data_IF_587325615877
#
_entry.id   IF_587325615877
#
_cell.length_a   1.000
_cell.length_b   1.000
_cell.length_c   1.000
_cell.angle_alpha   90.00
_cell.angle_beta   90.00
_cell.angle_gamma   90.00
#
_symmetry.space_group_name_H-M   'P 1'
#
loop_
_entity.id
_entity.type
_entity.pdbx_description
1 polymer ?
#
# COMPACT_ATOMS: atom_id res chain seq x y z
N UNK A 1 4.77 -32.09 4.89
CA UNK A 1 5.63 -31.29 5.94
C UNK A 1 5.37 -30.20 5.96
N UNK A 2 4.70 -28.91 6.41
CA UNK A 2 4.65 -27.52 7.08
C UNK A 2 4.66 -27.42 8.19
N UNK A 3 6.05 -26.87 8.20
CA UNK A 3 6.14 -26.17 9.43
C UNK A 3 6.23 -24.75 9.03
N UNK A 4 5.08 -24.32 9.55
CA UNK A 4 4.85 -22.40 9.38
C UNK A 4 6.57 -22.07 9.89
N UNK A 5 7.64 -21.91 9.29
CA UNK A 5 8.50 -21.09 10.23
C UNK A 5 8.01 -19.47 10.32
N UNK A 6 7.96 -19.37 11.75
CA UNK A 6 6.84 -18.08 12.37
C UNK A 6 8.54 -17.20 11.46
N UNK A 7 8.06 -16.06 11.08
CA UNK A 7 9.19 -15.22 10.20
C UNK A 7 9.79 -14.65 11.42
N UNK A 8 10.82 -13.64 11.71
CA UNK A 8 11.19 -12.61 12.78
C UNK A 8 10.77 -11.26 12.50
N UNK A 9 10.85 -10.26 13.15
CA UNK A 9 10.04 -9.24 12.57
C UNK A 9 11.08 -8.13 12.26
N UNK A 10 11.55 -7.67 11.14
CA UNK A 10 12.21 -6.96 10.61
C UNK A 10 12.58 -5.73 11.92
N UNK A 11 13.69 -5.93 11.73
CA UNK A 11 14.30 -4.51 12.71
C UNK A 11 14.15 -2.99 12.25
N UNK A 12 14.44 -1.88 12.97
CA UNK A 12 14.38 -0.50 13.21
C UNK A 12 15.47 -0.22 13.01
N UNK A 13 16.39 0.24 11.95
CA UNK A 13 17.91 0.97 11.87
C UNK A 13 17.67 2.70 11.88
N UNK A 14 18.56 3.03 13.13
CA UNK A 14 18.57 4.31 12.98
C UNK A 14 19.36 5.08 11.79
N UNK A 15 20.71 4.24 11.19
CA UNK A 15 21.25 4.90 10.18
C UNK A 15 21.44 3.96 8.77
N UNK A 16 21.75 4.31 7.95
CA UNK A 16 21.61 3.55 6.74
C UNK A 16 22.65 2.80 6.62
N UNK A 17 23.84 3.12 7.36
CA UNK A 17 24.88 2.33 7.19
C UNK A 17 24.68 0.81 8.17
N UNK A 18 23.90 1.32 9.71
CA UNK A 18 23.39 0.22 10.15
C UNK A 18 22.40 -0.89 9.18
N UNK A 19 21.98 -0.26 8.36
CA UNK A 19 20.85 -1.21 7.48
C UNK A 19 21.85 -1.95 6.43
N UNK A 20 22.82 -1.33 5.76
CA UNK A 20 23.48 -2.09 4.86
C UNK A 20 24.66 -2.93 5.70
N UNK A 21 25.02 -2.54 7.01
CA UNK A 21 25.88 -4.26 7.30
C UNK A 21 24.75 -5.25 8.07
N UNK A 22 23.67 -5.34 8.70
CA UNK A 22 22.56 -5.62 8.49
C UNK A 22 21.92 -6.76 7.22
N UNK A 23 21.72 -6.01 6.51
CA UNK A 23 21.39 -6.58 4.90
C UNK A 23 22.53 -7.26 4.83
N UNK A 24 23.68 -7.16 4.62
CA UNK A 24 25.00 -8.07 4.06
C UNK A 24 25.35 -8.87 4.96
N UNK A 25 24.62 -9.08 6.36
CA UNK A 25 24.95 -10.70 7.02
C UNK A 25 23.53 -11.44 7.21
N UNK A 26 22.50 -10.79 7.07
CA UNK A 26 21.59 -11.65 8.05
C UNK A 26 20.79 -12.41 6.18
N UNK A 27 20.27 -13.39 6.50
CA UNK A 27 19.10 -14.33 6.07
C UNK A 27 18.44 -13.71 5.97
N UNK A 28 17.48 -12.31 4.80
CA UNK A 28 16.56 -12.03 4.76
C UNK A 28 15.09 -13.15 4.03
N UNK A 29 15.43 -14.08 3.71
CA UNK A 29 14.34 -15.32 3.93
C UNK A 29 13.78 -15.54 5.38
N UNK A 30 14.14 -15.21 6.06
CA UNK A 30 13.70 -15.45 7.82
C UNK A 30 13.23 -14.46 8.81
N UNK A 31 12.89 -13.10 8.18
CA UNK A 31 11.84 -12.10 8.44
C UNK A 31 10.89 -11.81 7.55
N UNK A 32 9.88 -11.21 8.70
CA UNK A 32 8.71 -11.01 8.31
C UNK A 32 8.49 -9.50 7.53
N UNK A 33 8.16 -9.24 5.98
CA UNK A 33 7.77 -7.65 5.52
C UNK A 33 6.33 -7.48 5.12
N UNK A 34 5.72 -8.25 5.69
CA UNK A 34 4.27 -8.09 6.47
C UNK A 34 3.52 -6.80 6.17
N UNK A 35 4.98 -5.78 7.14
CA UNK A 35 4.12 -4.64 7.11
C UNK A 35 5.06 -3.38 6.37
N UNK A 36 6.05 -4.08 5.46
CA UNK A 36 6.52 -2.90 4.12
C UNK A 36 4.92 -2.56 3.60
N UNK A 37 5.17 -1.46 3.11
CA UNK A 37 4.22 -0.90 1.92
C UNK A 37 4.36 -1.74 0.83
N UNK A 38 3.76 -2.48 -0.26
CA UNK A 38 4.33 -3.09 -1.73
C UNK A 38 4.07 -1.65 -2.57
N UNK A 39 5.30 -1.90 -3.68
CA UNK A 39 6.05 -0.46 -4.41
C UNK A 39 4.47 -0.92 -5.49
N UNK A 40 3.62 0.01 -5.68
CA UNK A 40 2.61 0.74 -6.44
C UNK A 40 2.99 0.21 -7.70
N UNK A 41 2.34 -0.91 -8.07
CA UNK A 41 1.92 -1.46 -9.10
C UNK A 41 2.16 -0.81 -10.55
N UNK A 42 2.32 0.34 -10.76
CA UNK A 42 2.82 1.72 -11.73
C UNK A 42 4.15 2.22 -11.32
N UNK A 43 4.69 2.41 -10.27
CA UNK A 43 5.46 3.14 -9.74
C UNK A 43 6.94 2.24 -10.67
N UNK A 44 7.33 1.24 -10.97
CA UNK A 44 8.08 0.31 -11.82
C UNK A 44 7.81 0.33 -13.05
N UNK A 45 6.68 0.86 -14.18
CA UNK A 45 6.55 1.26 -15.21
C UNK A 45 7.52 2.25 -15.94
N UNK A 46 7.35 2.22 -17.27
CA UNK A 46 7.47 3.10 -18.01
C UNK A 46 6.61 4.72 -17.68
N UNK A 47 7.14 6.02 -17.88
CA UNK A 47 5.93 6.94 -17.72
C UNK A 47 5.79 7.66 -19.33
N UNK A 48 4.80 7.13 -19.96
CA UNK A 48 4.97 7.06 -21.50
C UNK A 48 3.71 8.45 -21.54
N UNK A 49 3.49 8.61 -20.82
CA UNK A 49 1.92 9.30 -21.20
C UNK A 49 1.77 10.28 -19.98
N UNK A 50 1.56 11.41 -20.78
CA UNK A 50 1.05 12.51 -19.94
C UNK A 50 -0.37 12.89 -19.78
N UNK A 51 -0.78 13.92 -18.30
CA UNK A 51 -2.25 13.65 -18.11
C UNK A 51 -2.12 15.52 -18.17
N UNK A 52 -2.78 15.98 -18.24
CA UNK A 52 -3.41 18.18 -18.66
C UNK A 52 -4.71 18.19 -17.99
N UNK A 53 -4.56 18.68 -16.84
CA UNK A 53 -5.68 18.50 -15.72
C UNK A 53 -5.84 19.79 -14.80
N UNK A 54 -7.13 20.40 -15.12
CA UNK A 54 -7.52 22.20 -14.71
C UNK A 54 -7.38 21.75 -12.98
N UNK A 55 -6.70 22.58 -12.08
CA UNK A 55 -7.32 22.20 -10.57
C UNK A 55 -6.89 23.69 -10.01
N UNK A 56 -7.91 23.83 -9.14
CA UNK A 56 -7.76 25.36 -8.01
C UNK A 56 -6.27 25.07 -7.47
N UNK A 57 -5.86 26.69 -7.61
CA UNK A 57 -4.81 27.04 -7.15
C UNK A 57 -4.10 26.39 -5.77
N UNK A 58 -5.22 26.54 -4.83
CA UNK A 58 -5.28 25.80 -3.29
C UNK A 58 -5.31 24.36 -3.62
N UNK A 59 -5.71 23.29 -4.18
CA UNK A 59 -5.84 22.29 -3.82
C UNK A 59 -4.48 21.75 -4.65
N UNK A 60 -3.74 22.70 -5.68
CA UNK A 60 -2.62 22.30 -6.18
C UNK A 60 -1.61 22.67 -4.95
N UNK A 61 -1.72 23.41 -4.28
CA UNK A 61 -0.45 23.90 -3.20
C UNK A 61 -0.76 22.97 -1.97
N UNK A 62 -1.84 21.93 -1.38
CA UNK A 62 -1.95 21.41 -0.54
C UNK A 62 -1.63 19.90 -1.31
N UNK A 63 -1.61 19.94 -1.94
CA UNK A 63 -1.24 18.29 -2.83
C UNK A 63 0.30 18.71 -2.91
N UNK A 64 1.35 19.78 -3.10
CA UNK A 64 2.61 19.75 -3.11
C UNK A 64 2.94 19.66 -2.13
N UNK A 65 2.46 20.28 -0.92
CA UNK A 65 2.82 20.45 0.74
C UNK A 65 2.79 19.00 1.14
N UNK A 66 2.15 18.30 0.67
CA UNK A 66 1.55 16.82 1.10
C UNK A 66 2.89 15.93 0.74
N UNK A 67 2.98 16.51 -0.45
CA UNK A 67 4.34 15.37 -1.24
C UNK A 67 5.98 15.98 -0.61
N UNK A 68 5.91 17.12 -0.21
CA UNK A 68 7.22 17.60 0.44
C UNK A 68 6.95 17.28 1.83
N UNK A 69 5.99 16.97 2.25
CA UNK A 69 5.90 16.35 4.00
C UNK A 69 6.00 14.88 3.64
N UNK A 70 5.75 14.12 2.89
CA UNK A 70 6.39 12.58 2.48
C UNK A 70 7.55 12.08 2.06
N UNK A 71 8.17 13.32 1.90
CA UNK A 71 9.41 13.39 1.15
C UNK A 71 9.54 12.26 -0.07
N UNK A 72 8.74 12.91 -0.90
CA UNK A 72 8.70 12.34 -2.26
C UNK A 72 8.29 13.87 -3.33
N UNK A 73 8.73 13.47 -4.76
CA UNK A 73 8.41 14.21 -5.77
C UNK A 73 7.42 14.70 -6.17
N UNK A 74 6.73 15.89 -6.48
CA UNK A 74 5.43 15.81 -6.72
C UNK A 74 4.71 15.42 -7.76
N UNK A 75 5.10 14.68 -8.74
CA UNK A 75 5.00 13.67 -9.93
C UNK A 75 4.42 12.60 -9.25
N UNK A 76 5.64 12.03 -8.57
CA UNK A 76 5.31 10.72 -7.99
C UNK A 76 4.10 10.66 -7.08
N UNK A 77 4.10 11.91 -6.45
CA UNK A 77 2.87 11.45 -5.34
C UNK A 77 1.65 11.76 -6.00
N UNK A 78 1.24 12.12 -7.40
CA UNK A 78 -0.06 12.61 -8.04
C UNK A 78 -0.16 10.66 -8.75
N UNK A 79 0.80 10.27 -8.78
CA UNK A 79 0.82 8.90 -9.78
C UNK A 79 0.61 7.88 -8.70
N UNK A 80 1.09 8.42 -7.61
CA UNK A 80 0.41 7.20 -6.27
C UNK A 80 -0.37 7.24 -5.96
N UNK A 81 -1.27 9.01 -5.48
CA UNK A 81 -3.04 9.15 -5.37
C UNK A 81 -3.67 8.60 -6.50
N UNK A 82 -3.17 9.01 -8.03
CA UNK A 82 -4.33 8.10 -8.65
C UNK A 82 -4.60 6.80 -8.40
N UNK A 83 -3.51 6.13 -8.50
CA UNK A 83 -2.92 4.85 -8.44
C UNK A 83 -3.99 3.98 -7.03
N UNK A 84 -3.82 4.61 -6.28
CA UNK A 84 -4.95 4.56 -5.01
C UNK A 84 -6.18 4.70 -5.11
N UNK A 85 -6.75 5.28 -5.69
CA UNK A 85 -7.79 5.77 -5.88
C UNK A 85 -8.49 4.91 -7.04
N UNK A 86 -7.74 4.68 -7.57
CA UNK A 86 -8.39 3.40 -8.30
C UNK A 86 -8.19 1.97 -7.86
N UNK A 87 -7.39 1.58 -6.82
CA UNK A 87 -7.54 0.28 -5.91
C UNK A 87 -8.36 0.64 -5.31
N UNK A 88 -9.05 1.79 -4.67
CA UNK A 88 -10.32 1.80 -3.89
C UNK A 88 -11.53 1.80 -4.62
N UNK A 89 -11.49 2.45 -5.78
CA UNK A 89 -12.52 1.45 -6.58
C UNK A 89 -12.61 0.47 -7.21
N UNK A 90 -11.70 -0.63 -7.40
CA UNK A 90 -11.40 -2.04 -7.56
C UNK A 90 -12.33 -2.96 -6.30
N UNK A 91 -12.39 -1.82 -5.08
CA UNK A 91 -12.61 -2.75 -3.76
C UNK A 91 -14.13 -3.17 -3.52
N UNK A 92 -14.94 -3.40 -4.51
CA UNK A 92 -16.68 -3.54 -4.53
C UNK A 92 -16.91 -4.70 -4.86
N UNK A 93 -16.44 -5.62 -5.77
CA UNK A 93 -16.19 -6.86 -6.30
C UNK A 93 -16.00 -8.28 -5.75
N UNK A 94 -15.22 -8.01 -4.66
CA UNK A 94 -14.93 -9.34 -4.38
C UNK A 94 -15.26 -9.74 -3.15
N UNK A 95 -16.34 -8.84 -2.19
CA UNK A 95 -16.94 -9.53 -0.62
C UNK A 95 -18.11 -9.61 -0.65
N UNK A 96 -18.58 -10.91 -1.42
CA UNK A 96 -19.76 -11.54 -0.86
C UNK A 96 -19.11 -12.26 0.43
N UNK A 97 -19.60 -12.23 1.48
CA UNK A 97 -19.46 -13.04 3.09
C UNK A 97 -20.75 -13.80 2.33
N UNK A 98 -19.99 -15.03 2.34
CA UNK A 98 -20.76 -16.17 2.08
C UNK A 98 -21.88 -16.44 3.74
N UNK A 99 -23.08 -16.27 3.93
CA UNK A 99 -23.89 -16.59 4.35
C UNK A 99 -25.36 -17.69 3.96
N UNK A 100 -25.08 -18.86 4.28
CA UNK A 100 -26.28 -19.76 3.74
C UNK A 100 -27.54 -19.78 5.08
N UNK A 101 -28.85 -20.27 4.31
CA UNK A 101 -29.90 -19.30 4.90
C UNK A 101 -30.16 -19.41 5.98
N UNK A 102 -30.84 -18.62 6.71
CA UNK A 102 -31.26 -19.36 8.02
C UNK A 102 -32.42 -18.87 7.85
N UNK A 103 -33.52 -20.22 7.24
CA UNK A 103 -34.83 -20.48 7.47
C UNK A 103 -35.46 -20.34 8.87
N UNK A 104 -36.64 -19.62 8.51
CA UNK A 104 -38.05 -19.26 9.85
C UNK A 104 -37.92 -20.05 10.91
N UNK A 105 -37.89 -19.23 12.14
CA UNK A 105 -39.38 -19.98 12.88
C UNK A 105 -40.17 -18.90 13.23
N UNK A 106 -41.55 -18.61 13.28
CA UNK A 106 -42.13 -18.08 13.81
C UNK A 106 -42.56 -17.58 14.99
N UNK A 107 -42.33 -16.69 15.73
CA UNK A 107 -43.50 -16.85 16.76
C UNK A 107 -44.66 -15.26 16.68
N UNK A 108 -46.01 -15.75 16.34
CA UNK A 108 -46.80 -14.46 17.00
C UNK A 108 -46.98 -13.67 18.33
N UNK A 109 -47.73 -12.47 18.36
CA UNK A 109 -48.03 -11.97 19.16
C UNK A 109 -48.97 -10.85 18.57
#
# INVERSE_FOLDING_TARGET
MNDKKRLKRFPQFETDSEAEDFVGKADLSEYDFSGFTPLSRFELQPKDASINIRLPINQLNAVKAEAVRQGIPYQRFIRELLQRGMETLRLPETRTPSREPVRAREILT
#
